data_IF_614917208112
#
_entry.id   IF_614917208112
#
_cell.length_a   1.000
_cell.length_b   1.000
_cell.length_c   1.000
_cell.angle_alpha   90.00
_cell.angle_beta   90.00
_cell.angle_gamma   90.00
#
_symmetry.space_group_name_H-M   'P 1'
#
loop_
_entity.id
_entity.type
_entity.pdbx_description
1 polymer ?
#
# COMPACT_ATOMS: atom_id res chain seq x y z
N UNK A 1 -6.11 -13.39 0.95
CA UNK A 1 -6.36 -13.13 2.30
C UNK A 1 -5.98 -11.99 2.63
N UNK A 2 -6.13 -10.25 2.86
CA UNK A 2 -5.93 -9.41 3.67
C UNK A 2 -5.72 -10.51 4.81
N UNK A 3 -4.49 -9.49 5.36
CA UNK A 3 -3.71 -9.93 7.17
C UNK A 3 -5.22 -9.45 8.15
N UNK A 4 -6.15 -10.42 7.92
CA UNK A 4 -7.43 -10.48 8.36
C UNK A 4 -7.30 -11.01 9.94
N UNK A 5 -6.56 -11.56 10.38
CA UNK A 5 -5.96 -12.03 11.53
C UNK A 5 -5.18 -10.60 12.19
N UNK A 6 -5.90 -10.35 13.19
CA UNK A 6 -5.41 -9.41 14.38
C UNK A 6 -3.88 -9.67 14.26
N UNK A 7 -2.69 -9.33 14.08
CA UNK A 7 -1.10 -9.29 14.01
C UNK A 7 -1.10 -9.46 16.01
N UNK A 8 -0.93 -11.26 15.91
CA UNK A 8 -0.43 -11.32 17.27
C UNK A 8 1.00 -11.31 17.74
N UNK A 9 1.91 -10.34 16.92
CA UNK A 9 2.66 -9.80 17.12
C UNK A 9 3.15 -8.46 17.13
N UNK A 10 4.06 -8.01 17.95
CA UNK A 10 3.73 -6.61 18.45
C UNK A 10 4.54 -5.85 16.97
N UNK A 11 5.48 -6.66 16.46
CA UNK A 11 5.98 -5.96 15.24
C UNK A 11 5.08 -5.88 14.07
N UNK A 12 4.02 -6.53 14.08
CA UNK A 12 3.22 -6.25 12.90
C UNK A 12 2.30 -5.44 12.73
N UNK A 13 1.79 -4.91 13.71
CA UNK A 13 0.81 -4.09 14.33
C UNK A 13 1.43 -2.54 13.31
N UNK A 14 2.30 -2.21 13.45
CA UNK A 14 2.23 -1.01 12.47
C UNK A 14 2.25 -0.53 11.18
N UNK A 15 2.17 -2.01 10.35
CA UNK A 15 1.86 -2.56 9.20
C UNK A 15 0.83 -2.42 8.88
N UNK A 16 0.22 -3.04 9.69
CA UNK A 16 -1.22 -3.50 9.61
C UNK A 16 -1.86 -2.34 9.59
N UNK A 17 -2.11 -2.00 11.02
CA UNK A 17 -2.70 -0.65 11.12
C UNK A 17 -2.27 0.62 9.70
N UNK A 18 -1.54 0.73 9.44
CA UNK A 18 -0.66 1.67 8.35
C UNK A 18 -1.72 0.75 6.82
N UNK A 19 -2.02 -0.17 6.40
CA UNK A 19 -2.17 -1.06 5.50
C UNK A 19 -3.57 -0.84 5.84
N UNK A 20 -4.58 -1.42 7.00
CA UNK A 20 -6.07 -1.14 6.99
C UNK A 20 -6.69 0.89 6.88
N UNK A 21 -5.55 1.64 7.21
CA UNK A 21 -5.88 3.13 7.52
C UNK A 21 -5.65 3.10 5.46
N UNK A 22 -4.43 2.58 4.81
CA UNK A 22 -4.60 2.70 3.37
C UNK A 22 -5.73 1.82 2.84
N UNK A 23 -6.05 0.90 3.19
CA UNK A 23 -7.63 0.81 2.48
C UNK A 23 -9.10 1.42 2.81
N UNK A 24 -8.64 1.49 3.89
CA UNK A 24 -10.22 2.78 4.09
C UNK A 24 -10.10 3.49 3.43
N UNK A 25 -9.24 4.70 3.11
CA UNK A 25 -8.37 5.79 2.18
C UNK A 25 -8.69 5.67 0.85
N UNK A 26 -8.53 4.31 0.23
CA UNK A 26 -8.66 3.75 -1.41
C UNK A 26 -10.59 3.22 -1.10
N UNK A 27 -11.16 2.88 -0.22
CA UNK A 27 -12.31 2.82 -0.58
C UNK A 27 -13.45 3.72 -0.02
N UNK A 28 -12.69 4.75 0.45
CA UNK A 28 -13.47 6.24 0.10
C UNK A 28 -13.45 7.04 -0.78
N UNK A 29 -12.20 6.64 -1.74
CA UNK A 29 -11.89 7.21 -2.89
C UNK A 29 -12.42 6.73 -3.80
N UNK A 30 -13.13 5.53 -3.41
CA UNK A 30 -13.78 5.42 -5.02
C UNK A 30 -12.97 4.68 -6.00
N UNK A 31 -13.45 5.75 -7.28
CA UNK A 31 -12.74 5.45 -8.54
C UNK A 31 -11.37 6.37 -8.32
N UNK A 32 -11.74 7.50 -8.05
CA UNK A 32 -10.64 8.63 -8.10
C UNK A 32 -9.29 8.17 -6.61
N UNK A 33 -9.08 7.00 -6.84
CA UNK A 33 -8.01 6.58 -5.59
C UNK A 33 -6.60 7.52 -6.27
N UNK A 34 -6.08 7.41 -7.00
CA UNK A 34 -5.26 7.68 -7.99
C UNK A 34 -5.20 9.57 -7.97
N UNK A 35 -6.28 10.32 -7.52
CA UNK A 35 -6.14 11.70 -7.39
C UNK A 35 -6.20 11.58 -5.57
N UNK A 36 -6.68 11.02 -5.10
CA UNK A 36 -7.33 11.25 -3.62
C UNK A 36 -5.98 11.39 -2.70
N UNK A 37 -6.16 12.52 -2.09
CA UNK A 37 -4.81 13.26 -1.58
C UNK A 37 -4.54 12.53 0.10
N UNK A 38 -5.71 11.94 0.33
CA UNK A 38 -5.51 11.12 1.42
C UNK A 38 -5.00 9.41 1.00
N UNK A 39 -5.55 9.45 0.37
CA UNK A 39 -4.56 7.93 -0.44
C UNK A 39 -3.24 8.11 -0.40
N UNK A 40 -2.50 9.31 -0.66
CA UNK A 40 -1.39 9.64 -1.25
C UNK A 40 -0.87 9.90 -0.34
N UNK A 41 -1.11 10.57 0.41
CA UNK A 41 -0.44 10.95 2.38
C UNK A 41 -0.24 9.43 3.25
N UNK A 42 -1.38 9.06 2.65
CA UNK A 42 -1.75 7.36 3.43
C UNK A 42 -0.05 6.63 2.79
N UNK A 43 -0.10 6.44 1.50
CA UNK A 43 0.90 5.81 1.02
C UNK A 43 2.34 6.19 1.33
N UNK A 44 2.61 7.80 1.54
CA UNK A 44 3.63 7.88 1.84
C UNK A 44 4.36 7.79 2.91
N UNK A 45 3.17 7.56 4.09
CA UNK A 45 3.26 7.55 5.40
C UNK A 45 3.77 5.48 5.22
N UNK A 46 3.32 5.11 4.72
CA UNK A 46 3.57 3.25 4.56
C UNK A 46 5.07 3.63 4.23
N UNK A 47 5.23 3.95 2.45
CA UNK A 47 6.80 4.23 2.54
C UNK A 47 7.99 4.54 3.47
N UNK A 48 7.57 5.71 4.03
CA UNK A 48 8.54 6.20 5.35
C UNK A 48 8.57 5.03 6.67
N UNK A 49 7.43 4.63 6.96
CA UNK A 49 7.28 3.47 7.73
C UNK A 49 8.44 2.22 7.34
N UNK A 50 8.15 1.75 6.18
CA UNK A 50 9.35 0.44 5.76
C UNK A 50 10.61 1.14 5.83
N UNK A 51 11.18 1.99 5.29
CA UNK A 51 12.46 2.56 5.00
C UNK A 51 12.63 2.50 6.15
N UNK A 52 12.29 3.23 7.56
CA UNK A 52 12.81 3.55 8.65
C UNK A 52 12.97 2.12 9.46
N UNK A 53 11.95 1.19 9.51
CA UNK A 53 12.04 -0.13 10.48
C UNK A 53 11.89 -1.39 9.57
N UNK A 54 12.56 -1.67 8.27
CA UNK A 54 12.62 -2.90 7.36
C UNK A 54 11.05 -3.55 7.14
N UNK A 55 10.72 -3.73 6.33
CA UNK A 55 9.53 -4.57 6.39
C UNK A 55 9.79 -5.77 7.22
N UNK A 56 8.64 -6.05 7.07
CA UNK A 56 8.42 -7.77 7.68
C UNK A 56 8.49 -8.72 6.62
N UNK A 57 9.09 -10.19 6.95
CA UNK A 57 9.07 -10.83 6.07
C UNK A 57 7.84 -11.06 5.72
N UNK A 58 6.64 -11.04 6.00
CA UNK A 58 4.93 -12.07 5.60
C UNK A 58 4.97 -10.16 4.99
N UNK A 59 5.21 -9.09 5.31
CA UNK A 59 4.56 -8.00 4.24
C UNK A 59 5.53 -7.97 3.15
N UNK A 60 6.69 -8.12 3.01
CA UNK A 60 7.68 -8.39 1.40
C UNK A 60 7.43 -9.70 1.06
N UNK A 61 7.11 -10.29 1.50
CA UNK A 61 6.44 -12.21 0.20
C UNK A 61 4.63 -11.37 -0.36
N UNK A 62 4.28 -10.77 0.37
CA UNK A 62 3.08 -10.35 -0.17
C UNK A 62 2.73 -9.32 -1.30
N UNK A 63 3.92 -8.26 -0.34
CA UNK A 63 3.61 -6.77 -1.51
C UNK A 63 4.68 -6.04 -2.04
N UNK A 64 6.07 -6.15 -1.48
CA UNK A 64 6.85 -6.65 -2.46
C UNK A 64 7.37 -6.89 -3.90
N UNK A 65 7.31 -6.40 -4.66
CA UNK A 65 7.72 -7.08 -6.57
C UNK A 65 6.15 -7.75 -6.68
N UNK A 66 5.03 -8.29 -5.82
CA UNK A 66 3.74 -8.73 -5.89
C UNK A 66 2.83 -8.13 -5.43
N UNK A 67 1.68 -8.36 -6.66
CA UNK A 67 0.50 -7.37 -6.41
C UNK A 67 -0.36 -8.29 -5.04
N UNK A 68 -0.13 -7.65 -4.21
CA UNK A 68 -0.77 -8.34 -2.66
C UNK A 68 -1.80 -7.43 -2.67
N UNK A 69 -3.10 -8.28 -2.06
CA UNK A 69 -4.69 -7.67 -1.93
C UNK A 69 -5.23 -6.31 -0.97
N UNK A 70 -5.26 -5.82 -1.05
CA UNK A 70 -5.60 -4.43 -0.16
C UNK A 70 -7.37 -5.03 0.10
N UNK A 71 -8.12 -5.59 -0.68
CA UNK A 71 -9.01 -6.22 -0.36
C UNK A 71 -10.26 -5.42 -1.08
N UNK A 72 -11.10 -5.50 -1.87
CA UNK A 72 -12.48 -5.17 -2.61
C UNK A 72 -12.22 -4.91 -4.19
N UNK A 73 -10.75 -5.69 -4.47
CA UNK A 73 -10.70 -5.83 -5.87
C UNK A 73 -9.79 -4.76 -5.63
N UNK A 74 -8.90 -3.97 -5.04
CA UNK A 74 -7.64 -3.59 -4.63
C UNK A 74 -6.27 -3.88 -4.61
N UNK A 75 -5.82 -4.09 -5.38
CA UNK A 75 -4.17 -4.90 -5.32
C UNK A 75 -3.33 -3.38 -4.80
N UNK A 76 -2.19 -3.86 -3.91
CA UNK A 76 -1.00 -3.19 -3.75
C UNK A 76 0.09 -3.76 -4.11
N UNK A 77 1.11 -2.87 -4.50
CA UNK A 77 2.37 -3.41 -4.80
C UNK A 77 3.34 -2.56 -4.50
N UNK A 78 4.45 -3.12 -4.04
CA UNK A 78 5.67 -1.71 -3.24
C UNK A 78 6.70 -2.50 -4.21
N UNK A 79 7.83 -1.57 -4.83
CA UNK A 79 8.94 -1.70 -5.09
C UNK A 79 10.40 -2.15 -4.20
N UNK A 80 11.04 -3.20 -4.91
CA UNK A 80 12.14 -3.37 -4.09
C UNK A 80 12.71 -2.17 -3.33
N UNK A 81 13.27 -0.95 -3.82
CA UNK A 81 13.92 -0.14 -3.13
C UNK A 81 12.93 0.58 -2.46
N UNK A 82 11.13 0.35 -1.98
CA UNK A 82 10.66 1.12 -1.14
C UNK A 82 10.48 2.63 -0.88
N UNK A 83 10.74 2.80 -2.18
CA UNK A 83 9.99 4.42 -2.47
C UNK A 83 9.16 4.47 -3.44
N UNK A 84 8.56 3.01 -4.03
CA UNK A 84 6.92 3.55 -4.74
C UNK A 84 6.53 2.41 -4.29
N UNK A 85 4.78 3.02 -4.52
CA UNK A 85 3.73 2.42 -4.14
C UNK A 85 3.21 2.57 -5.30
N UNK A 86 2.31 1.35 -5.40
CA UNK A 86 1.11 1.02 -6.83
C UNK A 86 0.18 0.55 -6.03
N UNK A 87 -0.61 1.26 -6.48
CA UNK A 87 -2.11 0.58 -5.57
C UNK A 87 -3.24 1.10 -7.01
N UNK A 88 -3.49 -0.63 -7.55
CA UNK A 88 -4.68 -0.96 -8.20
C UNK A 88 -5.92 -0.97 -8.00
N UNK A 89 -7.04 -0.88 -9.12
CA UNK A 89 -8.41 -1.63 -8.95
C UNK A 89 -8.24 -2.97 -9.88
N UNK A 90 -9.11 -3.68 -9.78
CA UNK A 90 -9.25 -4.79 -10.35
C UNK A 90 -10.52 -5.38 -10.33
N UNK A 91 -10.92 -4.68 -11.32
CA UNK A 91 -12.33 -5.47 -11.75
C UNK A 91 -12.16 -6.16 -12.61
N UNK A 92 -13.93 -7.18 -13.20
CA UNK A 92 -13.39 -8.40 -13.83
C UNK A 92 -13.81 -8.11 -15.40
N UNK A 93 -14.00 -6.27 -15.81
CA UNK A 93 -14.09 -6.23 -17.01
C UNK A 93 -13.02 -5.21 -17.33
N UNK A 94 -12.10 -5.01 -16.16
CA UNK A 94 -10.66 -4.27 -15.98
C UNK A 94 -9.23 -4.77 -15.87
N UNK A 95 -9.16 -6.11 -16.52
CA UNK A 95 -7.89 -6.91 -17.00
C UNK A 95 -6.94 -5.83 -17.74
N UNK A 96 -7.84 -4.65 -18.68
CA UNK A 96 -6.71 -3.68 -19.71
C UNK A 96 -6.72 -2.12 -19.19
N UNK A 97 -7.33 -1.86 -17.77
CA UNK A 97 -6.96 -0.28 -18.01
C UNK A 97 -6.39 -0.05 -16.49
N UNK A 98 -4.60 -0.36 -16.35
CA UNK A 98 -4.28 0.15 -15.48
C UNK A 98 -4.00 1.51 -14.84
N UNK A 99 -4.76 2.16 -13.86
CA UNK A 99 -4.92 3.64 -13.09
C UNK A 99 -3.23 3.26 -12.30
N UNK A 100 -2.30 3.15 -12.55
CA UNK A 100 -1.02 3.32 -11.44
C UNK A 100 -1.02 4.37 -11.05
N UNK A 101 -0.57 4.26 -9.44
CA UNK A 101 -0.62 4.95 -9.25
C UNK A 101 1.17 5.25 -8.64
N UNK A 102 1.72 6.32 -8.89
CA UNK A 102 3.35 5.89 -8.81
C UNK A 102 3.72 7.28 -7.38
N UNK A 103 3.84 6.98 -6.71
CA UNK A 103 4.74 8.04 -5.60
C UNK A 103 5.91 7.87 -5.29
N UNK A 104 6.99 8.56 -5.35
CA UNK A 104 8.33 8.11 -5.75
C UNK A 104 8.54 9.25 -4.21
N UNK A 105 9.35 8.14 -3.01
CA UNK A 105 9.40 9.08 -1.95
C UNK A 105 11.16 9.35 -2.16
N UNK A 106 11.80 10.29 -2.47
CA UNK A 106 12.83 11.03 -2.77
C UNK A 106 13.60 10.98 -1.29
N UNK A 107 14.49 9.94 -1.13
CA UNK A 107 15.42 10.22 0.20
C UNK A 107 15.84 11.09 0.83
N UNK A 108 15.17 11.77 0.98
CA UNK A 108 16.43 13.52 1.62
C UNK A 108 14.81 14.63 1.46
N UNK A 109 14.44 15.15 2.51
CA UNK A 109 13.93 16.27 2.79
C UNK A 109 13.58 16.35 4.31
N UNK A 110 14.35 16.18 4.90
CA UNK A 110 14.66 16.12 6.59
C UNK A 110 14.86 18.10 6.34
N UNK A 111 14.56 18.39 6.51
CA UNK A 111 14.12 20.09 6.85
C UNK A 111 13.36 20.24 8.47
#
# INVERSE_FOLDING_TARGET
MILCTKPTRAKHIPEFSLLANLRFACLRAGDEVSQNHVVQRRSAELLRHLVNNLPSKEFSEQYIHRAGELGEGLVLKVNQNMNMVMINRVNAENVVRMASIVINVRRGDEQ
#
